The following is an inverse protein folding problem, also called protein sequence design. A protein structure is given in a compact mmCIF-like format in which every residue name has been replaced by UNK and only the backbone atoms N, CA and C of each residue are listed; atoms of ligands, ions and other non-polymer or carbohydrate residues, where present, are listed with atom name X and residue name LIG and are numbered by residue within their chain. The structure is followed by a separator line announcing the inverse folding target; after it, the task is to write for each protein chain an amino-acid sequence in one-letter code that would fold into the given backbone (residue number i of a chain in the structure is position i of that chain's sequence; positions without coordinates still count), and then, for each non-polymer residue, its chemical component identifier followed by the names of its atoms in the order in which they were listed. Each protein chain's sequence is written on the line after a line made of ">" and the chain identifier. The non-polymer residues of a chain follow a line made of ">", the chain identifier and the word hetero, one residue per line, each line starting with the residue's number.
data_IF_616659219544
#
_entry.id   IF_616659219544
#
_cell.length_a   1.000
_cell.length_b   1.000
_cell.length_c   1.000
_cell.angle_alpha   90.00
_cell.angle_beta   90.00
_cell.angle_gamma   90.00
#
_symmetry.space_group_name_H-M   'P 1'
#
loop_
_entity.id
_entity.type
_entity.pdbx_description
1 polymer ?
#
# COMPACT_ATOMS: atom_id res chain seq x y z
N UNK A 1 10.90 -17.53 -8.88
CA UNK A 1 11.35 -16.11 -7.96
C UNK A 1 10.80 -16.46 -6.66
N UNK A 2 9.73 -16.96 -6.39
CA UNK A 2 9.00 -17.08 -5.26
C UNK A 2 9.78 -17.87 -4.37
N UNK A 3 10.19 -19.60 -5.28
CA UNK A 3 11.38 -20.73 -4.72
C UNK A 3 12.29 -19.91 -3.43
N UNK A 4 12.64 -19.03 -3.64
CA UNK A 4 13.69 -18.39 -2.56
C UNK A 4 13.08 -17.96 -1.57
N UNK A 5 12.10 -17.41 -1.54
CA UNK A 5 10.70 -17.36 -0.25
C UNK A 5 10.88 -18.80 0.51
N UNK A 6 10.99 -19.66 0.25
CA UNK A 6 10.75 -21.10 0.74
C UNK A 6 12.03 -21.33 1.12
N UNK A 7 13.71 -20.73 1.28
CA UNK A 7 14.80 -21.50 1.37
C UNK A 7 15.52 -20.57 2.27
N UNK A 8 15.36 -20.48 3.07
CA UNK A 8 15.92 -19.85 4.68
C UNK A 8 16.60 -20.28 5.76
N UNK A 9 17.18 -19.51 7.06
CA UNK A 9 17.63 -20.02 7.78
C UNK A 9 16.87 -20.68 9.13
N UNK A 10 17.17 -21.02 9.96
CA UNK A 10 16.06 -20.88 11.15
C UNK A 10 15.47 -19.92 11.79
N UNK A 11 16.54 -18.30 11.95
CA UNK A 11 15.86 -17.21 12.37
C UNK A 11 14.90 -17.02 10.76
N UNK A 12 14.74 -17.35 9.76
CA UNK A 12 13.95 -16.94 9.01
C UNK A 12 12.87 -17.84 9.14
N UNK A 13 12.62 -19.13 9.38
CA UNK A 13 11.45 -19.67 9.76
C UNK A 13 10.72 -19.80 10.98
N UNK A 14 11.71 -19.40 11.91
CA UNK A 14 10.95 -18.73 13.17
C UNK A 14 10.12 -17.72 13.06
N UNK A 15 10.82 -16.63 12.41
CA UNK A 15 10.06 -14.97 11.88
C UNK A 15 8.67 -15.59 11.54
N UNK A 16 8.89 -16.23 9.88
CA UNK A 16 7.71 -16.35 9.51
C UNK A 16 6.39 -17.38 10.00
N UNK A 17 7.39 -18.33 11.07
CA UNK A 17 6.28 -18.77 12.00
C UNK A 17 5.71 -17.69 12.96
N UNK A 18 6.41 -16.76 13.11
CA UNK A 18 5.78 -15.91 14.19
C UNK A 18 4.79 -15.05 13.23
N UNK A 19 5.40 -14.44 12.28
CA UNK A 19 4.08 -13.54 11.49
C UNK A 19 2.57 -14.62 11.20
N UNK A 20 3.07 -15.74 11.10
CA UNK A 20 1.69 -16.61 10.64
C UNK A 20 0.70 -17.02 12.07
N UNK A 21 1.90 -17.07 13.29
CA UNK A 21 0.67 -17.02 13.97
C UNK A 21 0.14 -15.82 14.68
N UNK A 22 0.43 -13.97 14.49
CA UNK A 22 -0.27 -12.78 13.79
C UNK A 22 -0.76 -12.64 13.46
N UNK A 23 -0.70 -13.49 11.91
CA UNK A 23 -1.94 -13.68 10.96
C UNK A 23 -3.30 -14.22 11.73
N UNK A 24 -2.96 -15.60 12.07
CA UNK A 24 -3.86 -16.54 12.59
C UNK A 24 -4.72 -15.74 13.85
N UNK A 25 -4.54 -15.27 14.92
CA UNK A 25 -4.83 -15.03 15.91
C UNK A 25 -5.77 -12.96 15.38
N UNK A 26 -5.15 -12.56 14.62
CA UNK A 26 -5.83 -11.84 13.68
C UNK A 26 -6.85 -11.79 12.72
N UNK A 27 -7.34 -13.01 12.25
CA UNK A 27 -8.02 -14.26 11.68
C UNK A 27 -9.14 -14.64 12.70
N UNK A 28 -8.62 -14.74 13.80
CA UNK A 28 -9.71 -15.18 14.87
C UNK A 28 -10.56 -14.16 15.65
N UNK A 29 -9.92 -13.22 15.93
CA UNK A 29 -10.51 -11.68 16.39
C UNK A 29 -11.41 -10.93 15.27
N UNK A 30 -10.87 -11.13 14.07
CA UNK A 30 -11.84 -11.10 12.90
C UNK A 30 -13.27 -12.22 12.69
N UNK A 31 -13.38 -13.01 12.97
CA UNK A 31 -14.13 -14.10 12.61
C UNK A 31 -14.93 -13.74 14.16
N UNK A 32 -14.68 -13.46 14.92
CA UNK A 32 -15.36 -12.92 16.45
C UNK A 32 -16.29 -12.03 16.17
N UNK A 33 -15.45 -10.53 15.63
CA UNK A 33 -16.22 -9.49 15.28
C UNK A 33 -17.58 -9.20 14.23
N UNK A 34 -17.25 -10.76 13.40
CA UNK A 34 -17.98 -10.96 11.84
C UNK A 34 -19.60 -11.73 12.68
N UNK A 35 -19.27 -12.34 13.57
CA UNK A 35 -19.75 -13.14 14.75
C UNK A 35 -20.73 -11.52 15.61
N UNK A 36 -20.38 -11.48 16.18
CA UNK A 36 -20.75 -10.62 17.34
C UNK A 36 -20.98 -8.67 16.51
N UNK A 37 -20.43 -7.98 15.47
CA UNK A 37 -20.64 -6.89 15.02
C UNK A 37 -19.54 -6.17 15.36
N UNK A 38 -19.29 -5.10 14.27
CA UNK A 38 -18.61 -3.98 14.60
C UNK A 38 -18.29 -3.56 16.23
N UNK A 39 -19.23 -3.69 16.85
CA UNK A 39 -19.29 -2.77 18.28
C UNK A 39 -18.19 -3.50 19.20
N UNK A 40 -17.58 -4.59 18.87
CA UNK A 40 -16.56 -5.33 19.38
C UNK A 40 -15.26 -4.39 19.52
N UNK A 41 -14.98 -3.63 17.91
CA UNK A 41 -13.48 -2.90 18.28
C UNK A 41 -14.18 -1.41 18.49
N UNK A 42 -14.69 -1.38 19.64
CA UNK A 42 -15.42 0.17 20.17
C UNK A 42 -15.92 1.25 19.53
N UNK A 43 -16.21 0.44 18.22
CA UNK A 43 -16.82 1.73 17.23
C UNK A 43 -18.61 1.88 17.99
N UNK A 44 -19.28 2.96 17.38
CA UNK A 44 -20.54 2.97 17.77
C UNK A 44 -20.91 4.05 16.91
N UNK A 45 -21.98 5.04 17.27
CA UNK A 45 -22.50 5.32 16.41
C UNK A 45 -21.93 6.86 16.01
N UNK A 46 -21.26 7.60 17.16
CA UNK A 46 -20.72 9.00 16.30
C UNK A 46 -19.52 8.75 16.27
N UNK A 47 -18.93 7.30 16.14
CA UNK A 47 -17.43 7.06 15.62
C UNK A 47 -17.47 6.10 15.02
N UNK A 48 -17.95 5.86 14.15
CA UNK A 48 -17.92 5.03 12.99
C UNK A 48 -16.61 4.80 12.09
N UNK A 49 -15.57 5.39 12.24
CA UNK A 49 -14.32 4.87 11.50
C UNK A 49 -13.52 5.07 13.20
N UNK A 50 -12.99 3.71 13.22
CA UNK A 50 -11.99 3.43 14.25
C UNK A 50 -10.77 2.83 13.61
N UNK A 51 -10.00 2.01 14.75
CA UNK A 51 -8.87 1.56 14.09
C UNK A 51 -8.36 1.08 12.51
N UNK A 52 -9.52 0.51 11.77
CA UNK A 52 -9.03 0.07 10.67
C UNK A 52 -9.04 1.16 9.27
N UNK A 53 -10.28 2.12 9.86
CA UNK A 53 -10.12 3.36 8.53
C UNK A 53 -8.42 4.31 9.19
N UNK A 54 -8.46 4.27 10.04
CA UNK A 54 -7.30 5.50 10.29
C UNK A 54 -5.68 4.22 9.77
N UNK A 55 -5.93 3.09 10.38
CA UNK A 55 -4.59 1.89 9.74
C UNK A 55 -4.59 2.26 8.32
N UNK A 56 -5.68 1.93 7.69
CA UNK A 56 -6.01 1.95 6.06
C UNK A 56 -5.12 3.37 5.49
N UNK A 57 -6.22 4.52 6.17
CA UNK A 57 -4.97 6.05 6.08
C UNK A 57 -3.81 5.97 5.64
N UNK A 58 -3.03 5.51 6.63
CA UNK A 58 -1.89 5.50 7.45
C UNK A 58 -0.75 5.07 6.13
N UNK A 59 -1.50 3.52 5.72
CA UNK A 59 -0.95 2.62 4.69
C UNK A 59 -0.69 3.13 3.34
N UNK A 60 -2.17 4.08 3.08
CA UNK A 60 -2.01 4.58 1.93
C UNK A 60 -0.74 5.01 1.81
N UNK A 61 -0.61 5.91 2.80
CA UNK A 61 0.35 7.24 3.20
C UNK A 61 1.82 6.34 2.49
N UNK A 62 1.92 4.86 3.14
CA UNK A 62 3.00 4.24 3.36
C UNK A 62 3.15 3.77 1.53
N UNK A 63 1.98 2.98 0.94
CA UNK A 63 1.84 2.70 -0.47
C UNK A 63 2.88 4.23 -1.27
N UNK A 64 2.36 5.68 -1.02
CA UNK A 64 3.00 6.44 -1.82
C UNK A 64 4.71 6.36 -1.75
N UNK A 65 5.07 5.51 -0.92
CA UNK A 65 6.89 5.78 -0.87
C UNK A 65 7.54 5.61 -2.04
N UNK A 66 6.69 4.66 -2.86
CA UNK A 66 7.30 4.56 -4.24
C UNK A 66 7.21 5.54 -5.36
N UNK A 67 6.66 6.76 -4.92
CA UNK A 67 6.65 6.92 -6.15
C UNK A 67 7.21 8.32 -5.81
N UNK A 68 8.29 8.88 -4.83
CA UNK A 68 8.97 9.68 -3.88
C UNK A 68 10.46 9.26 -4.55
N UNK A 69 10.78 7.42 -5.01
CA UNK A 69 12.09 7.37 -5.80
C UNK A 69 11.60 7.04 -7.09
N UNK A 70 10.75 6.70 -7.70
CA UNK A 70 10.09 6.30 -9.19
C UNK A 70 10.32 8.06 -9.51
N UNK A 71 9.81 9.25 -9.18
CA UNK A 71 10.08 10.41 -9.38
C UNK A 71 11.21 10.76 -9.94
N UNK A 72 12.51 10.58 -8.95
CA UNK A 72 14.02 11.07 -9.36
C UNK A 72 14.23 9.85 -10.48
N UNK A 73 14.35 8.62 -10.53
CA UNK A 73 14.66 8.16 -11.02
C UNK A 73 14.00 8.22 -12.61
N UNK A 74 12.79 8.00 -12.84
CA UNK A 74 12.44 8.03 -14.34
C UNK A 74 12.20 9.52 -14.75
N UNK A 75 11.74 10.49 -14.17
CA UNK A 75 11.26 11.88 -14.57
C UNK A 75 13.13 12.65 -14.58
N UNK A 76 13.59 12.43 -13.65
CA UNK A 76 15.07 13.30 -13.42
C UNK A 76 16.09 12.37 -13.97
N UNK A 77 16.06 11.40 -14.38
CA UNK A 77 17.05 10.52 -14.66
C UNK A 77 18.21 9.95 -13.48
N UNK A 78 17.84 10.21 -12.46
CA UNK A 78 18.91 9.61 -10.88
C UNK A 78 18.76 8.32 -11.03
N UNK A 79 19.95 7.56 -11.84
CA UNK A 79 19.75 5.94 -11.84
C UNK A 79 20.56 5.73 -10.72
N UNK A 80 20.27 6.56 -9.36
CA UNK A 80 21.41 6.08 -8.17
C UNK A 80 19.84 5.54 -7.29
N UNK A 81 18.71 5.81 -8.19
CA UNK A 81 17.65 4.99 -7.25
C UNK A 81 17.31 3.85 -7.74
N UNK A 82 18.02 3.30 -8.58
CA UNK A 82 17.44 1.79 -9.11
C UNK A 82 16.88 0.96 -8.33
N UNK A 83 17.65 0.54 -7.18
CA UNK A 83 17.35 -0.83 -6.44
C UNK A 83 16.20 0.21 -5.61
N UNK A 84 16.22 0.95 -4.70
CA UNK A 84 15.51 1.56 -4.06
C UNK A 84 13.97 1.64 -4.37
N UNK A 85 14.36 1.76 -6.21
CA UNK A 85 12.70 1.84 -6.53
C UNK A 85 11.86 0.36 -6.26
N UNK A 86 12.69 -0.59 -7.11
CA UNK A 86 12.17 -2.50 -6.71
C UNK A 86 11.90 -2.18 -4.97
N UNK A 87 12.26 -1.67 -3.99
CA UNK A 87 12.08 -1.80 -2.77
C UNK A 87 10.59 -0.79 -2.98
N UNK A 88 10.67 -0.29 -3.05
CA UNK A 88 9.35 1.04 -3.06
C UNK A 88 8.28 0.74 -3.56
N UNK A 89 8.12 0.06 -4.53
CA UNK A 89 7.42 -0.40 -5.66
C UNK A 89 6.72 -2.04 -4.78
N UNK A 90 7.78 -2.45 -4.04
CA UNK A 90 7.43 -3.82 -3.23
C UNK A 90 6.62 -3.57 -2.16
N UNK A 91 7.23 -2.54 -1.67
CA UNK A 91 6.27 -1.98 -0.19
C UNK A 91 5.10 -1.17 -0.61
N UNK A 92 4.87 -0.72 -1.80
CA UNK A 92 3.38 -0.15 -2.06
C UNK A 92 2.47 -1.10 -2.34
N UNK A 93 2.83 -2.46 -3.12
CA UNK A 93 2.17 -3.44 -3.27
C UNK A 93 1.99 -4.19 -1.84
N UNK A 94 2.66 -4.41 -0.91
CA UNK A 94 2.19 -4.81 0.63
C UNK A 94 1.54 -3.95 0.89
N UNK A 95 1.46 -2.50 1.46
CA UNK A 95 0.72 -1.26 1.93
C UNK A 95 -0.58 -1.26 1.35
N UNK A 96 -0.98 -1.59 -0.31
CA UNK A 96 -2.09 -1.48 -1.05
C UNK A 96 -2.70 -2.95 -0.79
N UNK A 97 -2.40 -3.79 -0.67
CA UNK A 97 -2.90 -5.12 -0.07
C UNK A 97 -3.48 -4.94 1.17
N UNK A 98 -2.60 -4.16 2.38
CA UNK A 98 -3.04 -4.13 3.83
C UNK A 98 -4.19 -3.00 3.87
N UNK A 99 -4.28 -2.07 2.94
CA UNK A 99 -5.38 -1.05 3.05
C UNK A 99 -6.45 -1.54 2.43
N UNK A 100 -6.54 -2.60 1.37
CA UNK A 100 -7.88 -3.63 1.03
C UNK A 100 -8.23 -4.16 2.15
N UNK A 101 -7.46 -5.11 3.16
CA UNK A 101 -7.55 -5.86 4.05
C UNK A 101 -8.52 -5.20 4.85
N UNK A 102 -7.81 -4.15 5.79
CA UNK A 102 -8.54 -2.90 6.49
C UNK A 102 -9.91 -2.64 6.02
N UNK A 103 -10.32 -2.16 4.57
CA UNK A 103 -11.41 -1.98 4.31
C UNK A 103 -12.14 -3.23 4.11
N UNK A 104 -11.74 -4.25 3.92
CA UNK A 104 -12.94 -5.49 4.22
C UNK A 104 -13.41 -5.96 5.09
N UNK A 105 -11.84 -5.83 6.87
CA UNK A 105 -12.57 -5.80 8.06
C UNK A 105 -13.23 -5.00 8.65
N UNK A 106 -13.26 -3.48 8.45
CA UNK A 106 -14.12 -2.38 8.12
C UNK A 106 -15.70 -2.97 8.02
N UNK A 107 -15.71 -3.70 6.71
CA UNK A 107 -17.47 -3.48 5.99
C UNK A 107 -18.04 -4.86 7.31
N UNK A 108 -18.93 -4.05 7.52
CA UNK A 108 -20.23 -4.57 8.37
C UNK A 108 -20.38 -5.81 7.88
N UNK A 109 -21.00 -6.48 6.55
CA UNK A 109 -21.01 -7.49 5.96
C UNK A 109 -20.25 -8.05 4.75
N UNK A 110 -18.67 -8.42 4.51
CA UNK A 110 -17.51 -8.47 3.58
C UNK A 110 -18.19 -9.52 2.67
N UNK A 111 -19.02 -10.52 2.75
CA UNK A 111 -19.64 -11.00 1.37
C UNK A 111 -20.50 -10.20 0.59
N UNK A 112 -20.38 -8.69 0.60
CA UNK A 112 -21.08 -7.96 -0.31
C UNK A 112 -19.79 -7.42 -1.38
N UNK A 113 -18.66 -7.44 -1.06
CA UNK A 113 -17.82 -6.75 -1.69
C UNK A 113 -17.75 -6.94 -2.81
N UNK A 114 -17.78 -8.03 -3.46
CA UNK A 114 -17.94 -7.46 -4.72
C UNK A 114 -19.44 -6.76 -5.63
N UNK A 115 -20.16 -6.38 -4.78
CA UNK A 115 -21.25 -5.68 -5.44
C UNK A 115 -20.81 -4.31 -5.82
N UNK A 116 -20.10 -3.75 -4.91
CA UNK A 116 -18.86 -2.60 -5.72
C UNK A 116 -18.63 -2.56 -7.15
N UNK A 117 -18.19 -3.95 -7.64
CA UNK A 117 -17.39 -4.02 -8.91
C UNK A 117 -18.93 -4.64 -9.85
N UNK A 118 -20.14 -5.12 -9.21
CA UNK A 118 -21.57 -5.79 -10.00
C UNK A 118 -21.79 -4.35 -10.51
N UNK A 119 -22.07 -3.43 -9.44
CA UNK A 119 -22.87 -2.38 -9.42
C UNK A 119 -21.96 -1.05 -9.41
N UNK A 120 -21.18 -0.86 -10.30
CA UNK A 120 -20.82 0.63 -10.03
C UNK A 120 -21.51 2.05 -9.59
N UNK A 121 -21.21 2.58 -8.81
CA UNK A 121 -21.46 3.97 -8.41
C UNK A 121 -20.56 4.89 -8.57
N UNK A 122 -20.64 5.45 -9.43
CA UNK A 122 -19.62 6.90 -9.56
C UNK A 122 -19.50 7.84 -8.83
N UNK A 123 -20.61 7.80 -8.63
CA UNK A 123 -20.96 9.01 -7.64
C UNK A 123 -20.48 8.80 -6.32
N UNK A 124 -19.87 7.84 -5.80
CA UNK A 124 -19.74 7.54 -4.62
C UNK A 124 -18.04 7.12 -4.45
N UNK A 125 -17.35 8.15 -3.19
CA UNK A 125 -16.33 8.38 -3.22
C UNK A 125 -15.59 6.89 -2.86
N UNK A 126 -15.76 6.12 -1.74
CA UNK A 126 -15.49 4.46 -2.23
C UNK A 126 -16.11 3.83 -3.08
N UNK A 127 -16.62 3.98 -4.51
CA UNK A 127 -16.38 3.42 -5.74
C UNK A 127 -14.77 3.98 -5.99
N UNK A 128 -14.38 5.33 -6.32
CA UNK A 128 -13.34 5.38 -6.98
C UNK A 128 -12.00 5.07 -6.12
N UNK A 129 -11.77 4.84 -4.44
CA UNK A 129 -11.44 4.53 -3.70
C UNK A 129 -11.00 2.94 -4.17
N UNK A 130 -12.40 1.88 -4.10
CA UNK A 130 -11.65 0.85 -4.85
C UNK A 130 -11.05 0.79 -6.29
N UNK A 131 -11.63 0.98 -7.40
CA UNK A 131 -10.59 1.55 -8.40
C UNK A 131 -9.36 1.82 -8.30
N UNK A 132 -8.75 3.19 -7.02
CA UNK A 132 -7.99 3.81 -6.99
C UNK A 132 -7.22 2.44 -6.94
N UNK A 133 -7.08 1.92 -5.30
CA UNK A 133 -6.18 1.01 -5.14
C UNK A 133 -5.79 -0.02 -5.90
N UNK A 134 -7.03 -0.58 -6.05
CA UNK A 134 -6.76 -2.01 -7.37
C UNK A 134 -6.01 -1.64 -8.74
N UNK A 135 -6.29 -0.21 -9.11
CA UNK A 135 -4.94 -0.08 -10.22
C UNK A 135 -3.64 0.26 -9.86
N UNK A 136 -3.79 0.85 -8.76
CA UNK A 136 -2.28 1.24 -8.08
C UNK A 136 -1.58 -0.23 -7.90
N UNK A 137 -2.23 -1.21 -7.44
CA UNK A 137 -1.69 -2.62 -7.04
C UNK A 137 -1.31 -3.22 -7.89
N UNK A 138 -2.12 -3.38 -9.61
CA UNK A 138 -1.65 -4.10 -9.99
C UNK A 138 -0.71 -2.99 -11.13
N UNK A 139 -0.91 -2.21 -11.22
CA UNK A 139 0.93 -1.26 -11.71
C UNK A 139 1.95 -1.72 -11.06
N UNK A 140 2.44 -1.35 -9.66
CA UNK A 140 3.59 -1.68 -8.66
C UNK A 140 3.48 -3.03 -8.90
N UNK A 141 2.56 -4.22 -9.27
CA UNK A 141 2.79 -5.29 -8.73
C UNK A 141 3.61 -6.49 -10.22
N UNK A 142 2.73 -5.77 -11.45
CA UNK A 142 3.40 -6.04 -12.70
C UNK A 142 4.80 -5.15 -13.46
N UNK A 143 4.44 -4.22 -12.57
CA UNK A 143 6.08 -2.82 -13.02
C UNK A 143 6.80 -3.80 -11.70
N UNK A 144 6.95 -3.50 -10.68
CA UNK A 144 7.86 -4.28 -9.85
C UNK A 144 8.64 -5.72 -10.12
N UNK A 145 7.22 -6.41 -10.24
CA UNK A 145 7.62 -7.87 -10.74
C UNK A 145 8.77 -7.71 -12.05
N UNK A 146 8.38 -7.02 -13.09
CA UNK A 146 9.68 -7.29 -14.02
C UNK A 146 10.30 -6.39 -13.95
N UNK A 147 10.57 -5.20 -13.21
CA UNK A 147 12.10 -5.04 -13.21
C UNK A 147 12.71 -5.57 -11.95
N UNK A 148 12.15 -6.19 -11.27
CA UNK A 148 13.06 -7.49 -10.02
C UNK A 148 13.09 -8.31 -11.36
N UNK A 149 12.28 -9.10 -11.89
CA UNK A 149 12.91 -10.16 -12.55
C UNK A 149 13.82 -9.79 -13.43
N UNK A 150 14.31 -8.31 -13.99
CA UNK A 150 15.49 -7.94 -14.86
C UNK A 150 16.69 -7.63 -14.15
N UNK A 151 16.12 -7.22 -13.22
CA UNK A 151 17.51 -6.81 -12.09
C UNK A 151 18.02 -8.10 -11.81
N UNK A 152 17.59 -9.46 -11.56
CA UNK A 152 17.62 -10.70 -11.24
C UNK A 152 18.54 -11.51 -12.19
N UNK A 153 18.53 -10.99 -13.51
CA UNK A 153 18.78 -11.25 -15.15
C UNK A 153 19.80 -10.62 -15.04
N UNK A 154 20.46 -9.55 -14.49
CA UNK A 154 21.46 -8.22 -15.02
C UNK A 154 21.23 -7.90 -16.39
N UNK A 155 19.66 -7.91 -16.69
CA UNK A 155 19.24 -7.25 -18.24
C UNK A 155 18.64 -5.99 -17.86
N UNK A 156 18.73 -4.96 -19.02
CA UNK A 156 17.57 -3.61 -18.72
C UNK A 156 16.27 -4.36 -19.04
N UNK A 157 15.53 -3.46 -17.82
CA UNK A 157 13.92 -4.23 -17.98
C UNK A 157 13.09 -3.83 -19.49
N UNK A 158 12.21 -4.44 -20.05
CA UNK A 158 11.88 -4.36 -21.13
C UNK A 158 11.04 -2.79 -20.96
N UNK A 159 11.12 -2.48 -22.75
CA UNK A 159 10.37 -1.00 -22.49
C UNK A 159 9.03 -0.87 -22.34
N UNK A 160 8.51 -1.68 -22.54
CA UNK A 160 6.94 -2.07 -22.27
C UNK A 160 6.46 -1.67 -20.91
N UNK A 161 7.72 -1.73 -19.82
CA UNK A 161 7.39 -1.71 -18.50
C UNK A 161 7.29 0.27 -18.28
N UNK A 162 8.17 1.07 -18.91
CA UNK A 162 8.47 2.33 -18.71
C UNK A 162 6.59 2.98 -18.75
N UNK A 163 5.99 2.93 -20.04
CA UNK A 163 4.69 3.08 -19.38
C UNK A 163 3.87 2.82 -18.59
N UNK A 164 4.15 2.03 -17.79
CA UNK A 164 3.27 1.51 -16.69
C UNK A 164 3.95 2.21 -15.57
N UNK A 165 5.15 2.19 -15.54
CA UNK A 165 5.63 3.11 -14.16
C UNK A 165 5.32 4.45 -14.46
N UNK A 166 5.00 4.89 -15.76
CA UNK A 166 4.62 6.41 -15.96
C UNK A 166 3.33 6.77 -15.23
N UNK A 167 2.45 5.75 -15.93
CA UNK A 167 1.01 5.56 -16.18
C UNK A 167 0.68 5.49 -13.83
N UNK A 168 1.94 4.78 -13.53
CA UNK A 168 1.48 4.34 -11.67
C UNK A 168 1.71 6.12 -10.98
N UNK A 169 2.92 6.92 -11.69
CA UNK A 169 2.71 8.36 -10.78
C UNK A 169 1.27 9.33 -10.31
N UNK A 170 0.68 9.03 -11.58
CA UNK A 170 -0.52 10.05 -11.61
C UNK A 170 -1.77 8.82 -10.76
N UNK A 171 -1.45 7.71 -10.29
CA UNK A 171 -1.88 6.99 -9.68
C UNK A 171 -2.00 7.06 -8.15
N UNK A 172 -0.62 6.80 -8.11
CA UNK A 172 -0.18 7.37 -6.54
C UNK A 172 -0.58 8.83 -6.33
N UNK A 173 -1.09 9.57 -6.69
CA UNK A 173 -1.23 10.95 -6.22
C UNK A 173 -2.69 10.84 -5.88
N UNK A 174 -3.29 9.69 -7.44
CA UNK A 174 -5.01 9.51 -7.05
C UNK A 174 -5.49 8.89 -6.24
N UNK A 175 -4.62 8.24 -5.34
CA UNK A 175 -4.85 7.37 -4.31
C UNK A 175 -5.23 8.20 -2.81
N UNK A 176 -4.40 8.98 -3.10
CA UNK A 176 -4.22 10.02 -2.10
C UNK A 176 -5.15 11.20 -1.96
N UNK A 177 -5.59 11.71 -3.33
CA UNK A 177 -6.55 12.69 -3.49
C UNK A 177 -7.74 11.69 -2.92
N UNK A 178 -8.10 10.93 -3.79
CA UNK A 178 -9.40 9.85 -3.62
C UNK A 178 -9.51 9.63 -1.97
N UNK A 179 -8.23 8.95 -0.92
CA UNK A 179 -8.56 8.90 0.22
C UNK A 179 -9.30 10.43 1.15
N UNK A 180 -8.10 11.43 0.72
CA UNK A 180 -8.82 12.73 1.17
C UNK A 180 -10.16 13.41 1.27
N UNK A 181 -10.47 13.10 -0.39
CA UNK A 181 -12.23 13.00 -0.55
C UNK A 181 -13.08 12.23 0.36
N UNK A 182 -13.00 11.02 0.17
CA UNK A 182 -13.52 10.23 1.21
C UNK A 182 -13.74 10.38 2.39
N UNK A 183 -12.54 10.77 2.92
CA UNK A 183 -12.53 11.83 4.46
C UNK A 183 -13.80 13.38 4.44
N UNK A 184 -13.13 13.99 3.35
CA UNK A 184 -13.77 15.08 3.16
C UNK A 184 -14.99 14.99 2.81
N UNK A 185 -16.27 13.56 2.52
CA UNK A 185 -17.18 13.94 2.00
C UNK A 185 -17.76 13.31 3.10
N UNK A 186 -17.03 13.02 4.60
CA UNK A 186 -17.96 12.35 5.36
C UNK A 186 -18.82 13.60 6.28
N UNK A 187 -20.78 13.47 6.17
CA UNK A 187 -21.44 14.44 7.08
C UNK A 187 -20.70 14.58 8.56
N UNK A 188 -21.11 15.71 8.87
CA UNK A 188 -20.77 16.03 10.41
C UNK A 188 -19.49 16.07 10.97
N UNK A 189 -18.16 15.97 10.16
CA UNK A 189 -16.84 15.77 10.33
C UNK A 189 -16.60 17.28 9.41
N UNK A 190 -16.66 18.43 10.23
CA UNK A 190 -16.35 19.35 9.65
C UNK A 190 -15.16 20.27 9.57
N UNK A 191 -14.30 19.29 10.54
CA UNK A 191 -12.64 19.47 10.43
C UNK A 191 -12.16 19.17 8.88
N UNK A 192 -13.12 17.94 8.58
CA UNK A 192 -12.50 17.51 7.53
C UNK A 192 -12.86 18.17 6.05
N UNK A 193 -13.45 18.84 6.08
CA UNK A 193 -14.08 19.54 4.84
C UNK A 193 -13.54 20.50 4.92
N UNK A 194 -12.54 20.55 4.36
CA UNK A 194 -11.27 21.35 3.60
C UNK A 194 -10.59 21.52 2.68
N UNK A 195 -10.29 22.48 1.61
CA UNK A 195 -9.68 22.33 0.52
C UNK A 195 -8.45 21.66 0.33
N UNK A 196 -7.86 22.08 1.47
CA UNK A 196 -6.44 21.93 1.80
C UNK A 196 -6.04 20.60 2.32
N UNK A 197 -6.70 19.79 2.20
CA UNK A 197 -7.23 18.11 3.03
C UNK A 197 -6.37 17.31 1.97
N UNK A 198 -6.53 17.32 0.86
CA UNK A 198 -5.91 16.60 -0.12
C UNK A 198 -4.33 16.44 -0.42
N UNK A 199 -4.07 18.37 -0.33
CA UNK A 199 -2.77 18.63 -0.23
C UNK A 199 -1.85 18.06 1.06
N UNK A 200 -2.66 18.27 1.99
CA UNK A 200 -2.13 17.53 3.25
C UNK A 200 -2.13 16.45 3.46
N UNK A 201 -2.65 14.97 3.07
CA UNK A 201 -2.62 14.25 2.82
C UNK A 201 -1.39 13.66 2.28
N UNK A 202 -1.26 14.04 0.73
CA UNK A 202 -0.21 13.70 0.16
C UNK A 202 0.78 14.15 0.73
N UNK A 203 1.20 15.41 1.55
CA UNK A 203 2.25 16.10 2.51
C UNK A 203 2.91 15.03 3.53
N UNK A 204 1.83 14.55 4.18
CA UNK A 204 1.97 13.49 5.09
C UNK A 204 2.44 12.04 4.73
N UNK A 205 1.87 11.65 3.93
CA UNK A 205 2.26 10.36 2.77
C UNK A 205 3.52 10.20 2.11
N UNK A 206 4.28 11.32 1.94
CA UNK A 206 5.11 11.07 1.62
C UNK A 206 6.22 11.32 2.40
N UNK A 207 6.19 12.32 3.69
CA UNK A 207 7.06 12.07 5.10
C UNK A 207 6.99 10.42 5.35
N UNK A 208 5.92 9.74 5.86
CA UNK A 208 5.64 8.53 6.65
C UNK A 208 6.05 7.64 5.47
N UNK A 209 5.77 7.22 4.25
CA UNK A 209 6.06 6.75 3.41
C UNK A 209 7.85 6.61 2.90
N UNK A 210 8.14 7.22 3.22
CA UNK A 210 9.55 7.67 2.64
C UNK A 210 10.72 6.78 4.36
N UNK A 211 9.87 7.49 5.55
CA UNK A 211 10.32 7.27 6.67
C UNK A 211 10.33 5.64 6.51
N UNK A 212 9.20 5.14 6.32
CA UNK A 212 9.24 3.18 6.29
C UNK A 212 10.09 2.91 5.20
N UNK A 213 10.01 3.56 4.35
CA UNK A 213 10.96 3.51 3.24
C UNK A 213 12.86 2.86 3.39
N UNK A 214 12.99 3.97 4.25
CA UNK A 214 14.59 4.13 5.01
C UNK A 214 14.71 3.14 5.65
N UNK A 215 13.71 3.34 6.62
CA UNK A 215 13.77 2.00 7.83
C UNK A 215 13.79 0.77 7.48
N UNK A 216 12.55 0.49 6.42
CA UNK A 216 13.28 -0.81 5.41
C UNK A 216 14.72 -1.40 4.72
N UNK A 217 14.71 -0.12 4.08
CA UNK A 217 16.64 -0.01 3.29
C UNK A 217 17.41 -0.17 4.67
N UNK A 218 17.18 0.36 5.80
CA UNK A 218 18.66 -0.30 6.86
C UNK A 218 18.29 -1.52 7.73
N UNK A 219 17.00 -2.09 7.20
CA UNK A 219 16.78 -3.50 8.02
C UNK A 219 17.46 -4.33 6.94
N UNK A 220 17.16 -3.93 5.36
CA UNK A 220 17.33 -4.90 4.86
C UNK A 220 19.04 -4.98 4.71
N UNK A 221 19.14 -3.89 4.51
CA UNK A 221 21.19 -3.67 4.79
C UNK A 221 21.71 -4.21 5.67
N UNK A 222 21.06 -4.33 6.96
CA UNK A 222 22.04 -5.03 8.52
C UNK A 222 21.13 -6.43 8.37
N UNK A 223 20.21 -6.93 7.99
CA UNK A 223 19.85 -7.96 7.91
C UNK A 223 20.31 -9.17 6.82
N UNK A 224 20.39 -8.82 5.67
CA UNK A 224 20.92 -9.50 4.16
C UNK A 224 22.20 -8.84 3.34
N UNK A 225 22.39 -8.18 3.95
CA UNK A 225 23.84 -7.12 3.08
C UNK A 225 22.99 -6.07 1.96
N UNK A 226 21.56 -6.37 2.11
CA UNK A 226 21.11 -5.83 0.28
C UNK A 226 21.45 -3.95 0.87
N UNK A 227 22.35 -3.42 0.03
CA UNK A 227 22.26 -2.01 0.06
C UNK A 227 21.40 -1.11 -0.96
N UNK A 228 20.55 -0.93 -0.71
CA UNK A 228 19.62 -0.07 -1.47
C UNK A 228 19.71 1.18 -2.35
N UNK A 229 20.58 2.02 -1.51
CA UNK A 229 21.67 3.13 -1.93
C UNK A 229 22.77 2.56 -3.41
N UNK A 230 23.21 1.84 -3.17
CA UNK A 230 24.40 1.25 -4.44
C UNK A 230 23.32 1.57 -5.91
N UNK A 231 24.13 2.11 -6.81
CA UNK A 231 23.80 1.95 -8.15
C UNK A 231 23.65 0.68 -9.06
N UNK A 232 22.87 0.38 -9.39
CA UNK A 232 22.22 -0.94 -10.60
C UNK A 232 23.47 -0.47 -11.75
N UNK A 233 24.43 -1.83 -11.46
CA UNK A 233 25.58 -1.58 -12.38
C UNK A 233 24.89 -2.29 -13.78
#
# INVERSE_FOLDING_TARGET
>A
MIEKALKGNRSYWAWIAFLIACIGLGLNAWAYQLEHGLGVTGMGRDISWGLYIAQFTFLVGVAASAVMVVLPYYLHNRKEFGKIVIVGEFLAVSAAVMCMLFILADLGKPQRVLNVLRYPTPNSMVFWDVVVLNGYLLLNLIGGWTVLGAERKGIAPPKWVKPLIYLSIPWAFSIHTVTAFLYAGMPGRHLWLTAVLAPRFLASAFAAGTAILILISFILKTTSGFDAGTEVR
#
